data_IF_575966083527
#
_entry.id   IF_575966083527
#
_cell.length_a   1.000
_cell.length_b   1.000
_cell.length_c   1.000
_cell.angle_alpha   90.00
_cell.angle_beta   90.00
_cell.angle_gamma   90.00
#
_symmetry.space_group_name_H-M   'P 1'
#
loop_
_entity.id
_entity.type
_entity.pdbx_description
1 polymer ?
#
# COMPACT_ATOMS: atom_id res chain seq x y z
N UNK A 1 -35.34 -26.54 -8.79
CA UNK A 1 -33.76 -26.39 -8.15
C UNK A 1 -33.35 -25.46 -8.62
N UNK A 2 -32.94 -24.98 -7.82
CA UNK A 2 -32.01 -25.18 -6.16
C UNK A 2 -30.90 -25.90 -6.34
N UNK A 3 -29.76 -25.76 -5.82
CA UNK A 3 -29.27 -24.94 -4.72
C UNK A 3 -27.35 -24.90 -4.80
N UNK A 4 -26.97 -24.27 -4.43
CA UNK A 4 -26.54 -23.28 -3.70
C UNK A 4 -25.46 -22.04 -4.03
N UNK A 5 -25.31 -20.87 -3.75
CA UNK A 5 -24.91 -19.87 -2.44
C UNK A 5 -23.44 -20.37 -2.31
N UNK A 6 -23.09 -18.90 -2.17
CA UNK A 6 -21.78 -18.84 -1.39
C UNK A 6 -20.05 -18.89 -2.23
N UNK A 7 -19.53 -17.72 -2.05
CA UNK A 7 -18.11 -17.67 -1.64
C UNK A 7 -18.06 -15.66 -1.05
N UNK A 8 -17.71 -15.95 0.20
CA UNK A 8 -18.24 -14.41 0.95
C UNK A 8 -16.46 -13.90 0.70
N UNK A 9 -16.11 -13.05 0.11
CA UNK A 9 -15.13 -11.49 1.10
C UNK A 9 -15.82 -10.26 0.15
N UNK A 10 -16.00 -9.49 1.32
CA UNK A 10 -15.95 -9.44 2.74
C UNK A 10 -14.32 -7.71 2.98
N UNK A 11 -15.18 -7.09 1.99
CA UNK A 11 -14.47 -5.65 2.72
C UNK A 11 -15.45 -4.31 2.17
N UNK A 12 -16.10 -4.22 3.32
CA UNK A 12 -16.61 -2.80 3.09
C UNK A 12 -16.12 -1.88 3.47
N UNK A 13 -15.49 -1.16 1.82
CA UNK A 13 -14.65 -0.18 2.25
C UNK A 13 -15.40 1.22 2.98
N UNK A 14 -15.07 1.18 4.57
CA UNK A 14 -16.09 2.59 4.81
C UNK A 14 -14.64 3.41 4.56
N UNK A 15 -15.40 4.33 3.50
CA UNK A 15 -14.80 5.50 3.04
C UNK A 15 -14.44 6.59 3.89
N UNK A 16 -13.91 6.59 5.10
CA UNK A 16 -13.75 7.55 5.53
C UNK A 16 -13.41 9.09 4.73
N UNK A 17 -14.31 9.99 4.65
CA UNK A 17 -14.60 10.81 4.02
C UNK A 17 -12.99 11.84 4.41
N UNK A 18 -11.70 11.95 3.68
CA UNK A 18 -10.84 12.62 3.42
C UNK A 18 -9.31 11.59 3.75
N UNK A 19 -9.57 10.51 3.77
CA UNK A 19 -8.12 9.39 3.64
C UNK A 19 -8.49 8.63 2.49
N UNK A 20 -6.76 8.50 1.91
CA UNK A 20 -6.78 7.84 0.76
C UNK A 20 -6.43 6.37 1.31
N UNK A 21 -6.63 5.66 0.12
CA UNK A 21 -6.83 4.05 0.30
C UNK A 21 -5.68 3.57 0.35
N UNK A 22 -5.16 2.34 0.25
CA UNK A 22 -4.19 1.60 0.26
C UNK A 22 -3.71 1.48 -1.07
N UNK A 23 -4.29 1.39 -2.24
CA UNK A 23 -4.10 1.75 -3.42
C UNK A 23 -2.97 2.78 -3.92
N UNK A 24 -3.89 3.98 -3.82
CA UNK A 24 -3.24 5.26 -3.61
C UNK A 24 -1.78 5.07 -3.07
N UNK A 25 -1.84 4.58 -1.76
CA UNK A 25 -0.60 4.74 -0.96
C UNK A 25 0.64 4.03 -1.33
N UNK A 26 0.17 2.64 -2.02
CA UNK A 26 0.74 1.71 -2.66
C UNK A 26 1.10 1.91 -3.88
N UNK A 27 0.88 2.87 -4.77
CA UNK A 27 0.85 3.33 -6.25
C UNK A 27 2.26 4.79 -5.87
N UNK A 28 1.91 5.85 -4.34
CA UNK A 28 2.45 6.83 -4.37
C UNK A 28 4.03 6.26 -4.34
N UNK A 29 4.24 5.64 -3.44
CA UNK A 29 5.14 4.84 -2.86
C UNK A 29 5.79 3.99 -4.01
N UNK A 30 4.94 3.35 -4.99
CA UNK A 30 5.50 2.67 -5.80
C UNK A 30 6.47 3.68 -6.94
N UNK A 31 5.73 4.74 -7.09
CA UNK A 31 5.94 5.68 -8.37
C UNK A 31 6.89 6.38 -8.09
N UNK A 32 7.42 6.76 -6.45
CA UNK A 32 8.23 7.27 -6.01
C UNK A 32 9.62 6.71 -5.93
N UNK A 33 9.70 5.13 -5.45
CA UNK A 33 10.91 4.09 -5.41
C UNK A 33 11.26 4.04 -6.83
N UNK A 34 10.52 3.96 -7.99
CA UNK A 34 10.79 3.68 -9.26
C UNK A 34 11.48 5.00 -10.06
N UNK A 35 11.89 5.74 -9.15
CA UNK A 35 12.81 6.69 -9.46
C UNK A 35 13.94 6.57 -9.26
N UNK A 36 14.31 5.39 -8.63
CA UNK A 36 16.22 4.97 -7.33
C UNK A 36 16.00 3.87 -7.62
N UNK A 37 15.01 2.72 -8.12
CA UNK A 37 15.37 1.40 -8.29
C UNK A 37 14.56 0.90 -9.44
N UNK A 38 15.46 -0.06 -10.04
CA UNK A 38 14.48 -0.95 -11.54
C UNK A 38 13.32 -1.88 -11.00
N UNK A 39 13.68 -2.32 -9.50
CA UNK A 39 12.57 -3.25 -9.20
C UNK A 39 11.89 -2.46 -8.32
N UNK A 40 10.62 -2.73 -7.80
CA UNK A 40 9.78 -2.31 -6.71
C UNK A 40 8.64 -3.56 -6.25
N UNK A 41 8.69 -3.94 -5.86
CA UNK A 41 7.51 -5.77 -5.58
C UNK A 41 6.81 -5.06 -4.35
N UNK A 42 5.51 -4.66 -4.07
CA UNK A 42 4.66 -4.42 -2.75
C UNK A 42 4.87 -5.98 -2.22
N UNK A 43 5.06 -5.76 -0.98
CA UNK A 43 5.10 -6.37 0.21
C UNK A 43 3.62 -6.27 1.10
N UNK A 44 3.53 -5.39 1.60
CA UNK A 44 2.44 -5.00 2.82
C UNK A 44 2.35 -3.49 2.89
N UNK A 45 0.87 -3.29 3.82
CA UNK A 45 0.73 -1.58 3.61
C UNK A 45 -0.29 -1.75 4.80
N UNK A 46 0.33 -1.15 5.79
CA UNK A 46 -0.81 -0.77 7.10
C UNK A 46 -0.98 0.71 7.64
N UNK A 47 -2.45 1.14 7.59
CA UNK A 47 -2.84 2.30 8.01
C UNK A 47 -2.49 2.30 9.63
N UNK A 48 -1.63 3.24 9.81
CA UNK A 48 -1.25 3.59 11.48
C UNK A 48 -1.52 5.11 12.04
N UNK A 49 -2.58 5.44 12.68
CA UNK A 49 -2.26 6.83 13.21
C UNK A 49 -2.25 8.24 11.67
N UNK A 50 -3.34 7.32 10.33
CA UNK A 50 -2.95 8.39 9.79
C UNK A 50 -2.02 8.45 8.43
N UNK A 51 -0.69 7.81 9.06
CA UNK A 51 0.13 7.42 8.00
C UNK A 51 0.07 5.95 7.60
N UNK A 52 0.12 5.50 6.11
CA UNK A 52 0.57 4.44 5.40
C UNK A 52 1.81 4.29 5.60
N UNK A 53 1.95 2.83 6.09
CA UNK A 53 3.37 2.44 6.13
C UNK A 53 3.16 1.57 5.44
N UNK A 54 3.95 1.52 4.36
CA UNK A 54 3.79 0.38 3.07
C UNK A 54 5.72 0.13 3.20
N UNK A 55 5.41 -1.20 2.63
CA UNK A 55 6.21 -2.14 2.57
C UNK A 55 6.84 -2.55 1.32
N UNK A 56 7.59 -2.28 0.66
CA UNK A 56 8.16 -2.61 -0.45
C UNK A 56 9.56 -3.22 -0.75
N UNK A 57 9.67 -4.13 -1.51
CA UNK A 57 11.09 -4.97 -1.84
C UNK A 57 11.76 -4.58 -3.38
N UNK A 58 12.60 -3.98 -2.95
CA UNK A 58 12.99 -3.02 -4.05
C UNK A 58 14.65 -4.35 -4.73
N UNK A 59 14.75 -5.32 -3.90
CA UNK A 59 15.96 -6.21 -4.25
C UNK A 59 15.89 -6.71 -5.65
N UNK A 60 17.05 -6.86 -6.45
CA UNK A 60 17.50 -7.40 -7.80
C UNK A 60 17.75 -8.99 -7.51
N UNK A 61 18.69 -9.45 -6.34
CA UNK A 61 18.96 -10.57 -6.33
C UNK A 61 19.08 -11.03 -4.47
N UNK A 62 19.14 -10.04 -3.71
CA UNK A 62 18.71 -10.24 -2.38
C UNK A 62 17.72 -9.56 -2.33
N UNK A 63 16.93 -9.88 -1.23
CA UNK A 63 15.80 -9.15 -0.48
C UNK A 63 15.89 -7.74 -0.18
N UNK A 64 15.64 -6.20 -0.24
CA UNK A 64 15.79 -5.45 0.15
C UNK A 64 14.84 -4.86 0.67
N UNK A 65 14.15 -4.46 1.85
CA UNK A 65 13.04 -4.10 2.04
C UNK A 65 13.19 -2.64 2.84
N UNK A 66 12.15 -2.01 1.89
CA UNK A 66 12.21 -0.58 2.50
C UNK A 66 11.10 -0.34 3.14
N UNK A 67 10.36 0.79 3.85
CA UNK A 67 9.79 0.99 4.85
C UNK A 67 9.35 2.29 4.00
N UNK A 68 8.36 2.76 3.54
CA UNK A 68 8.00 4.45 2.88
C UNK A 68 6.65 4.76 4.16
N UNK A 69 6.87 5.66 4.44
CA UNK A 69 5.80 6.69 5.30
C UNK A 69 4.89 7.44 4.41
N UNK A 70 3.40 7.14 4.46
CA UNK A 70 2.57 8.27 3.39
C UNK A 70 1.74 8.87 4.00
N UNK A 71 1.73 10.02 4.27
CA UNK A 71 0.51 10.78 5.08
C UNK A 71 -1.01 10.79 4.21
N UNK A 72 -2.01 9.91 5.23
CA UNK A 72 -2.93 8.96 4.63
C UNK A 72 -4.37 10.06 3.90
N UNK A 73 -4.07 11.47 4.42
CA UNK A 73 -5.13 12.41 4.03
C UNK A 73 -4.78 13.30 2.38
N UNK A 74 -2.82 13.35 2.56
CA UNK A 74 -2.72 14.32 1.48
C UNK A 74 -1.74 13.16 0.16
N UNK A 75 -1.46 11.70 0.89
CA UNK A 75 -0.71 10.94 -0.07
C UNK A 75 0.81 11.40 -0.18
N UNK A 76 0.96 12.30 0.57
CA UNK A 76 2.72 12.70 0.46
C UNK A 76 3.29 11.83 1.07
N UNK A 77 4.72 11.73 0.61
CA UNK A 77 5.89 10.90 1.43
C UNK A 77 6.16 11.49 2.45
N UNK A 78 6.27 10.97 3.74
CA UNK A 78 6.64 11.86 4.65
C UNK A 78 8.44 11.12 5.18
N UNK A 79 8.38 9.90 5.04
CA UNK A 79 9.94 9.25 5.25
C UNK A 79 9.84 7.93 4.42
N UNK A 80 10.99 7.75 3.80
CA UNK A 80 11.98 6.21 3.61
C UNK A 80 12.78 5.31 4.45
N UNK A 81 12.74 4.49 5.06
CA UNK A 81 13.66 3.83 5.75
C UNK A 81 14.15 2.22 4.87
#
# INVERSE_FOLDING_TARGET
MGYEHSRKEGSSHKQTPGLIDMLRARETTRKFLQQLHSTVIFKDAVLKKNVWEVTMDVGLIEEQLLHVKVDAYTGRILECA
#
